data_IF_253596606716
#
_entry.id   IF_253596606716
#
_cell.length_a   1.000
_cell.length_b   1.000
_cell.length_c   1.000
_cell.angle_alpha   90.00
_cell.angle_beta   90.00
_cell.angle_gamma   90.00
#
_symmetry.space_group_name_H-M   'P 1'
#
loop_
_entity.id
_entity.type
_entity.pdbx_description
1 polymer ?
#
# COMPACT_ATOMS: atom_id res chain seq x y z
N UNK A 1 5.32 -6.49 -17.34
CA UNK A 1 6.30 -5.79 -18.43
C UNK A 1 4.91 -4.48 -18.45
N UNK A 2 4.95 -3.47 -17.71
CA UNK A 2 4.21 -2.12 -17.34
C UNK A 2 4.30 -1.99 -19.10
N UNK A 3 2.96 -2.03 -19.51
CA UNK A 3 2.36 -1.45 -20.80
C UNK A 3 1.85 -0.10 -20.45
N UNK A 4 2.40 1.12 -20.36
CA UNK A 4 2.15 2.40 -20.05
C UNK A 4 0.93 3.12 -21.38
N UNK A 5 -0.21 3.14 -20.92
CA UNK A 5 -1.13 3.88 -22.20
C UNK A 5 -0.83 5.10 -22.55
N UNK A 6 -0.67 5.52 -24.14
CA UNK A 6 -0.44 6.69 -24.06
C UNK A 6 -1.57 7.97 -23.56
N UNK A 7 -1.15 8.72 -23.74
CA UNK A 7 -2.36 10.07 -23.88
C UNK A 7 -3.27 10.04 -24.46
N UNK A 8 -3.55 9.76 -25.48
CA UNK A 8 -4.74 9.73 -26.22
C UNK A 8 -5.85 8.07 -26.25
N UNK A 9 -4.81 7.03 -25.67
CA UNK A 9 -5.37 6.08 -25.26
C UNK A 9 -5.93 6.10 -23.64
N UNK A 10 -5.48 6.76 -22.53
CA UNK A 10 -6.63 7.48 -21.62
C UNK A 10 -7.49 7.84 -22.16
N UNK A 11 -7.85 9.23 -22.65
CA UNK A 11 -8.54 9.69 -23.14
C UNK A 11 -10.02 8.87 -23.60
N UNK A 12 -9.33 8.19 -24.86
CA UNK A 12 -10.50 7.18 -25.03
C UNK A 12 -11.01 6.45 -23.61
N UNK A 13 -10.56 5.51 -23.17
CA UNK A 13 -10.83 5.45 -22.10
C UNK A 13 -12.17 5.53 -21.32
N UNK A 14 -11.34 7.29 -20.59
CA UNK A 14 -12.43 8.22 -20.25
C UNK A 14 -13.70 8.45 -21.02
N UNK A 15 -13.70 8.78 -21.89
CA UNK A 15 -15.10 9.03 -23.00
C UNK A 15 -16.10 7.24 -22.81
N UNK A 16 -15.14 6.28 -22.90
CA UNK A 16 -15.84 4.95 -22.55
C UNK A 16 -16.81 5.04 -21.44
N UNK A 17 -15.68 5.44 -20.77
CA UNK A 17 -16.43 5.17 -18.96
C UNK A 17 -17.80 6.17 -18.30
N UNK A 18 -17.57 7.46 -19.12
CA UNK A 18 -18.27 8.17 -19.16
C UNK A 18 -19.96 8.32 -19.93
N UNK A 19 -19.91 7.24 -21.01
CA UNK A 19 -20.93 7.33 -22.10
C UNK A 19 -21.00 6.45 -22.57
N UNK A 20 -20.72 5.09 -21.35
CA UNK A 20 -20.99 3.45 -22.19
C UNK A 20 -22.35 3.59 -22.37
N UNK A 21 -22.90 2.84 -23.61
CA UNK A 21 -22.22 2.88 -25.08
C UNK A 21 -21.75 3.45 -25.70
N UNK A 22 -20.68 3.44 -26.61
CA UNK A 22 -20.82 4.27 -26.81
C UNK A 22 -19.27 4.29 -28.31
N UNK A 23 -20.05 4.78 -29.74
CA UNK A 23 -19.27 4.31 -30.56
C UNK A 23 -18.27 4.77 -31.28
N UNK A 24 -17.34 4.34 -31.67
CA UNK A 24 -15.70 4.62 -32.56
C UNK A 24 -15.74 5.75 -33.29
N UNK A 25 -17.53 6.17 -33.96
CA UNK A 25 -17.33 7.52 -34.69
C UNK A 25 -17.87 8.27 -33.51
N UNK A 26 -18.55 8.35 -32.70
CA UNK A 26 -18.87 9.31 -31.62
C UNK A 26 -17.38 9.45 -30.82
N UNK A 27 -16.25 8.74 -30.19
CA UNK A 27 -15.57 8.83 -29.48
C UNK A 27 -14.31 9.60 -30.88
N UNK A 28 -14.13 9.37 -31.58
CA UNK A 28 -13.36 10.12 -33.13
C UNK A 28 -13.89 11.44 -33.09
N UNK A 29 -15.04 11.75 -33.26
CA UNK A 29 -15.83 13.44 -33.27
C UNK A 29 -15.51 13.98 -31.51
N UNK A 30 -15.45 13.56 -30.64
CA UNK A 30 -15.08 14.23 -29.21
C UNK A 30 -13.86 14.11 -29.09
N UNK A 31 -12.91 13.88 -29.65
CA UNK A 31 -11.76 13.79 -30.15
C UNK A 31 -11.08 14.63 -31.08
N UNK A 32 -11.92 15.24 -31.29
CA UNK A 32 -11.60 16.23 -33.08
C UNK A 32 -10.79 15.33 -33.98
N UNK A 33 -10.94 14.13 -34.18
CA UNK A 33 -10.26 13.16 -35.19
C UNK A 33 -10.85 12.10 -35.87
N UNK A 34 -10.14 11.00 -36.76
CA UNK A 34 -10.96 10.42 -37.27
C UNK A 34 -10.72 9.30 -36.85
N UNK A 35 -12.66 8.47 -37.03
CA UNK A 35 -12.35 7.05 -36.90
C UNK A 35 -10.86 6.24 -37.04
N UNK A 36 -10.44 6.56 -38.37
CA UNK A 36 -9.25 5.68 -38.89
C UNK A 36 -8.13 5.46 -37.97
N UNK A 37 -8.05 6.98 -37.81
CA UNK A 37 -6.48 7.35 -36.32
C UNK A 37 -6.73 6.76 -35.22
N UNK A 38 -8.00 6.70 -34.75
CA UNK A 38 -7.68 5.76 -33.28
C UNK A 38 -8.37 4.21 -33.59
N UNK A 39 -8.16 3.87 -34.95
CA UNK A 39 -8.62 2.25 -34.71
C UNK A 39 -7.18 1.70 -34.35
N UNK A 40 -6.45 1.91 -34.04
CA UNK A 40 -4.92 1.25 -33.68
C UNK A 40 -5.86 1.02 -32.34
N UNK A 41 -5.92 1.76 -31.37
CA UNK A 41 -5.51 2.38 -30.33
C UNK A 41 -6.91 1.70 -29.97
N UNK A 42 -8.08 1.98 -30.47
CA UNK A 42 -9.41 0.46 -29.82
C UNK A 42 -9.04 -0.59 -30.24
N UNK A 43 -8.31 -1.24 -30.87
CA UNK A 43 -8.03 -2.82 -30.75
C UNK A 43 -7.08 -2.99 -30.22
N UNK A 44 -5.74 -1.88 -29.44
CA UNK A 44 -5.32 -2.24 -28.46
C UNK A 44 -5.78 -2.37 -27.35
N UNK A 45 -6.76 -1.49 -26.82
CA UNK A 45 -7.74 -1.06 -25.78
C UNK A 45 -8.60 -2.59 -25.50
N UNK A 46 -9.10 -3.03 -26.74
CA UNK A 46 -9.86 -4.31 -26.50
C UNK A 46 -9.23 -5.21 -26.73
N UNK A 47 -7.62 -5.59 -26.71
CA UNK A 47 -6.96 -6.62 -26.95
C UNK A 47 -6.35 -6.86 -25.16
N UNK A 48 -6.27 -5.42 -24.39
CA UNK A 48 -6.17 -5.04 -23.09
C UNK A 48 -6.75 -5.83 -22.74
N UNK A 49 -8.07 -5.91 -22.57
CA UNK A 49 -9.17 -6.50 -22.39
C UNK A 49 -9.88 -4.96 -21.26
N UNK A 50 -8.88 -3.58 -21.94
CA UNK A 50 -9.26 -2.66 -21.30
C UNK A 50 -10.99 -1.61 -21.32
N UNK A 51 -11.26 -2.07 -22.85
CA UNK A 51 -12.30 -2.03 -23.35
C UNK A 51 -12.90 -3.16 -24.14
N UNK A 52 -14.19 -3.44 -23.84
CA UNK A 52 -15.07 -4.55 -24.47
C UNK A 52 -15.85 -3.90 -25.65
N UNK A 53 -15.73 -4.55 -26.90
CA UNK A 53 -16.59 -4.16 -28.05
C UNK A 53 -17.82 -4.95 -28.66
N UNK A 54 -19.05 -4.43 -28.19
CA UNK A 54 -20.21 -5.13 -28.89
C UNK A 54 -20.73 -5.18 -30.15
N UNK A 55 -20.75 -5.75 -31.54
CA UNK A 55 -21.29 -5.76 -32.60
C UNK A 55 -22.48 -4.93 -32.73
N UNK A 56 -22.80 -3.51 -33.59
CA UNK A 56 -23.85 -3.27 -33.86
C UNK A 56 -24.01 -1.91 -32.45
N UNK A 57 -23.09 -2.17 -31.50
CA UNK A 57 -23.80 -1.15 -30.09
C UNK A 57 -22.54 0.22 -29.77
N UNK A 58 -21.30 -0.75 -29.50
CA UNK A 58 -19.69 0.28 -29.71
C UNK A 58 -18.81 -0.39 -28.33
N UNK A 59 -18.58 0.35 -28.09
CA UNK A 59 -17.54 -0.14 -26.81
C UNK A 59 -18.15 0.42 -25.23
N UNK A 60 -17.88 -0.50 -24.74
CA UNK A 60 -17.72 -0.27 -23.13
C UNK A 60 -16.97 -0.56 -22.37
N UNK A 61 -16.58 -0.40 -21.06
CA UNK A 61 -15.57 -0.78 -20.27
C UNK A 61 -15.41 -2.11 -20.53
N UNK A 62 -14.24 -2.90 -20.43
CA UNK A 62 -13.74 -4.27 -20.14
C UNK A 62 -13.43 -4.55 -18.76
N UNK A 63 -13.17 -6.16 -18.00
CA UNK A 63 -12.65 -6.01 -17.01
C UNK A 63 -11.56 -5.66 -16.19
N UNK A 64 -10.64 -5.43 -17.09
CA UNK A 64 -9.23 -4.50 -17.27
C UNK A 64 -9.31 -3.01 -17.60
N UNK A 65 -10.53 -2.30 -17.55
CA UNK A 65 -10.99 -0.90 -17.40
C UNK A 65 -10.31 -0.69 -15.85
N UNK A 66 -10.97 -1.59 -14.88
CA UNK A 66 -10.87 -1.46 -13.71
C UNK A 66 -9.80 -1.03 -12.71
N UNK A 67 -8.39 -1.75 -13.78
CA UNK A 67 -7.33 -1.72 -12.65
C UNK A 67 -6.25 -0.82 -13.31
N UNK A 68 -6.91 0.11 -14.57
CA UNK A 68 -5.67 0.53 -14.79
C UNK A 68 -5.79 2.69 -14.64
N UNK A 69 -7.16 2.69 -14.07
CA UNK A 69 -7.29 3.96 -13.95
C UNK A 69 -8.09 3.99 -13.07
N UNK A 70 -8.20 3.52 -11.93
CA UNK A 70 -8.86 3.73 -10.52
C UNK A 70 -7.69 3.58 -9.70
N UNK A 71 -7.28 4.87 -9.50
CA UNK A 71 -6.14 4.16 -7.52
C UNK A 71 -7.34 3.75 -6.77
N UNK A 72 -6.96 2.82 -6.25
CA UNK A 72 -8.20 2.29 -5.42
C UNK A 72 -8.59 3.55 -4.56
N UNK A 73 -9.45 4.04 -4.10
CA UNK A 73 -10.06 4.62 -3.32
C UNK A 73 -9.20 5.33 -1.94
N UNK A 74 -8.86 3.80 -1.28
CA UNK A 74 -8.13 4.23 -0.11
C UNK A 74 -6.36 4.58 -0.27
N UNK A 75 -6.07 4.41 -1.28
CA UNK A 75 -4.91 5.51 -1.80
C UNK A 75 -4.71 6.71 -1.97
N UNK A 76 -5.78 7.85 -1.86
CA UNK A 76 -5.64 8.66 -1.50
C UNK A 76 -5.55 9.24 0.02
N UNK A 77 -6.21 7.87 0.65
CA UNK A 77 -5.91 8.48 2.37
C UNK A 77 -4.84 8.96 2.81
N UNK A 78 -4.84 9.55 3.46
CA UNK A 78 -3.58 9.59 4.29
C UNK A 78 -3.38 8.15 5.53
N UNK A 79 -2.14 8.36 5.68
CA UNK A 79 -1.45 7.43 6.54
C UNK A 79 -2.42 7.27 7.68
N UNK A 80 -2.21 8.45 8.39
CA UNK A 80 -3.05 8.57 9.97
C UNK A 80 -4.68 8.52 9.59
N UNK A 81 -4.98 8.14 8.48
CA UNK A 81 -6.80 7.32 8.15
C UNK A 81 -6.18 6.02 8.23
N UNK A 82 -5.63 5.34 8.23
CA UNK A 82 -5.26 3.98 8.08
C UNK A 82 -4.80 3.19 9.08
N UNK A 83 -3.51 3.45 9.91
CA UNK A 83 -2.65 3.40 10.80
C UNK A 83 -3.76 2.65 11.94
N UNK A 84 -2.80 1.52 12.22
CA UNK A 84 -3.25 1.02 13.66
C UNK A 84 -2.36 1.87 15.09
N UNK A 85 -3.15 1.50 16.39
CA UNK A 85 -2.32 1.60 17.09
C UNK A 85 -0.89 1.06 17.79
N UNK A 86 -0.10 1.41 17.64
CA UNK A 86 1.38 1.14 17.87
C UNK A 86 1.53 0.22 18.92
N UNK A 87 2.12 -0.51 19.29
CA UNK A 87 2.31 -1.48 20.33
C UNK A 87 4.01 -1.28 20.56
N UNK A 88 4.15 -0.62 21.99
CA UNK A 88 5.67 -0.23 22.27
C UNK A 88 6.10 -1.10 23.55
N UNK A 89 7.40 -0.81 22.89
CA UNK A 89 8.40 -1.54 24.70
C UNK A 89 9.51 0.00 24.65
N UNK A 90 9.73 0.04 25.65
CA UNK A 90 11.22 0.54 25.72
C UNK A 90 12.57 -0.84 25.59
N UNK A 91 13.43 0.07 24.83
CA UNK A 91 14.72 -1.03 24.94
C UNK A 91 15.22 -1.65 25.89
N UNK A 92 14.94 -1.38 27.26
CA UNK A 92 15.83 -1.88 28.26
C UNK A 92 14.81 -3.10 28.75
N UNK A 93 14.01 -3.07 28.88
CA UNK A 93 12.77 -4.02 28.81
C UNK A 93 13.38 -5.89 28.49
N UNK A 94 13.27 -6.40 28.95
CA UNK A 94 13.53 -8.05 28.71
C UNK A 94 13.01 -8.39 27.65
N UNK A 95 13.33 -9.36 26.62
CA UNK A 95 13.30 -10.13 25.79
C UNK A 95 11.42 -10.99 26.20
N UNK A 96 11.79 -11.65 27.01
CA UNK A 96 10.89 -12.35 27.99
C UNK A 96 9.47 -11.09 28.16
N UNK A 97 9.38 -10.04 28.33
CA UNK A 97 8.50 -9.06 28.32
C UNK A 97 8.08 -8.76 27.20
N UNK A 98 8.59 -8.92 25.96
CA UNK A 98 8.49 -8.43 24.75
C UNK A 98 7.64 -9.68 23.70
N UNK A 99 8.45 -10.80 24.42
CA UNK A 99 7.10 -12.17 24.11
C UNK A 99 5.68 -12.01 24.50
N UNK A 100 5.24 -11.61 25.87
CA UNK A 100 4.19 -11.60 26.68
C UNK A 100 3.23 -10.82 26.28
N UNK A 101 4.10 -9.29 25.50
CA UNK A 101 3.47 -8.07 24.90
C UNK A 101 2.86 -8.51 23.44
N UNK A 102 3.97 -9.26 22.51
CA UNK A 102 3.82 -9.70 21.60
C UNK A 102 1.96 -10.71 21.60
N UNK A 103 2.07 -11.58 22.90
CA UNK A 103 1.06 -12.08 22.78
C UNK A 103 -0.02 -11.57 23.11
N UNK A 104 0.03 -11.12 23.96
CA UNK A 104 -1.50 -10.30 24.76
C UNK A 104 -1.54 -9.42 23.70
N UNK A 105 -1.40 -8.33 23.30
CA UNK A 105 -1.36 -7.60 22.11
C UNK A 105 -1.88 -7.87 20.97
N UNK A 106 -1.52 -9.41 21.04
CA UNK A 106 -2.17 -10.10 19.36
C UNK A 106 -1.06 -9.24 18.31
N UNK A 107 0.14 -8.86 18.51
CA UNK A 107 0.68 -8.11 17.34
C UNK A 107 1.78 -8.58 16.89
N UNK A 108 2.10 -8.75 15.37
CA UNK A 108 3.31 -9.41 15.10
C UNK A 108 4.37 -8.59 14.85
N UNK A 109 4.40 -7.12 15.47
CA UNK A 109 5.70 -6.40 15.16
C UNK A 109 5.80 -4.98 16.84
N UNK A 110 6.39 -5.32 17.33
CA UNK A 110 6.55 -4.11 18.72
C UNK A 110 7.62 -3.19 17.71
N UNK A 111 7.16 -1.52 18.02
CA UNK A 111 7.94 -0.37 17.95
C UNK A 111 9.02 -0.39 19.37
N UNK A 112 10.05 -0.46 19.34
CA UNK A 112 11.35 -0.41 20.27
C UNK A 112 11.37 1.55 20.30
N UNK A 113 11.59 1.95 21.66
CA UNK A 113 11.72 3.14 22.09
C UNK A 113 13.20 3.58 22.71
N UNK A 114 13.73 4.50 22.93
CA UNK A 114 14.76 4.56 23.75
C UNK A 114 13.97 5.59 25.08
N UNK A 115 15.02 6.10 25.99
CA UNK A 115 13.99 6.81 27.24
C UNK A 115 13.60 7.99 27.14
N UNK A 116 13.68 8.74 26.03
CA UNK A 116 13.28 9.85 25.57
C UNK A 116 11.68 9.53 25.01
N UNK A 117 11.11 8.36 24.15
CA UNK A 117 10.12 7.64 23.69
C UNK A 117 10.24 8.02 22.02
N UNK A 118 11.56 8.59 21.87
CA UNK A 118 11.99 8.45 20.60
C UNK A 118 12.12 6.71 19.98
N UNK A 119 11.80 6.79 18.45
CA UNK A 119 11.77 5.57 18.28
C UNK A 119 12.71 4.96 17.23
N UNK A 120 13.49 4.31 17.84
CA UNK A 120 15.13 3.22 17.54
C UNK A 120 14.84 1.92 16.89
N UNK A 121 13.95 1.29 16.73
CA UNK A 121 13.80 -0.37 15.86
C UNK A 121 12.37 -0.83 16.05
N UNK A 122 12.38 -2.09 15.71
CA UNK A 122 11.86 -2.87 15.51
C UNK A 122 11.99 -4.37 16.15
N UNK A 123 10.78 -4.85 16.70
CA UNK A 123 10.81 -6.68 17.24
C UNK A 123 9.95 -7.59 16.61
N UNK A 124 10.61 -7.92 15.60
CA UNK A 124 9.43 -9.37 15.23
C UNK A 124 9.41 -10.68 16.16
N UNK A 125 8.47 -11.23 16.27
CA UNK A 125 8.51 -12.74 16.67
C UNK A 125 9.50 -13.87 16.11
N UNK A 126 9.85 -13.36 14.40
CA UNK A 126 11.24 -13.89 14.16
C UNK A 126 12.44 -13.55 14.85
N UNK A 127 12.93 -12.42 15.49
CA UNK A 127 13.44 -11.87 15.93
C UNK A 127 14.30 -12.54 17.11
N UNK A 128 13.22 -12.71 18.05
CA UNK A 128 13.04 -12.87 19.31
C UNK A 128 13.38 -14.69 19.26
N UNK A 129 12.85 -15.00 17.99
CA UNK A 129 12.89 -16.43 18.00
C UNK A 129 14.34 -16.88 17.85
N UNK A 130 15.33 -16.43 16.79
CA UNK A 130 16.27 -15.82 16.41
C UNK A 130 17.17 -15.92 17.85
N UNK A 131 17.14 -14.93 18.71
CA UNK A 131 17.64 -14.51 19.38
C UNK A 131 17.37 -15.94 20.62
N UNK A 132 16.79 -16.29 20.72
CA UNK A 132 16.38 -17.68 21.79
C UNK A 132 16.21 -18.63 21.28
N UNK A 133 17.16 -19.14 20.34
CA UNK A 133 17.25 -20.48 19.93
C UNK A 133 18.47 -20.85 20.17
N UNK A 134 18.93 -21.87 21.22
CA UNK A 134 19.65 -22.03 21.86
C UNK A 134 20.67 -21.13 22.93
N UNK A 135 19.97 -20.01 23.06
CA UNK A 135 20.29 -19.05 24.02
C UNK A 135 19.61 -19.35 25.67
N UNK A 136 19.91 -19.68 26.52
CA UNK A 136 19.00 -19.99 27.27
C UNK A 136 18.51 -19.05 28.75
N UNK A 137 19.74 -17.61 28.22
CA UNK A 137 19.57 -16.90 28.89
C UNK A 137 19.04 -15.67 28.03
N UNK A 138 18.21 -15.70 27.02
CA UNK A 138 17.76 -15.05 25.85
C UNK A 138 16.88 -14.34 26.56
N UNK A 139 16.05 -15.04 27.71
CA UNK A 139 14.48 -14.24 27.66
C UNK A 139 15.10 -13.12 28.60
N UNK A 140 16.35 -13.17 29.47
CA UNK A 140 16.63 -12.01 30.78
C UNK A 140 17.43 -10.96 30.02
N UNK A 141 18.01 -10.49 28.82
CA UNK A 141 17.94 -10.10 28.05
C UNK A 141 17.62 -9.06 27.55
N UNK A 142 18.02 -7.34 27.60
CA UNK A 142 17.47 -6.26 27.31
C UNK A 142 16.98 -6.72 24.91
N UNK A 143 15.59 -6.22 24.93
CA UNK A 143 15.13 -6.79 23.81
C UNK A 143 15.50 -5.61 22.70
N UNK A 144 16.33 -4.79 23.07
CA UNK A 144 17.03 -4.05 22.49
C UNK A 144 18.27 -4.64 21.95
N UNK A 145 18.58 -5.88 22.15
CA UNK A 145 19.61 -6.50 21.34
C UNK A 145 19.70 -7.66 20.36
N UNK A 146 17.28 -7.99 20.48
CA UNK A 146 17.09 -8.52 19.76
C UNK A 146 16.14 -8.09 18.84
N UNK A 147 16.51 -6.75 18.39
CA UNK A 147 15.66 -5.76 17.96
C UNK A 147 16.35 -5.19 16.16
N UNK A 148 15.57 -5.51 15.34
CA UNK A 148 15.77 -4.92 14.10
C UNK A 148 16.20 -3.37 14.14
N UNK A 149 17.00 -2.59 13.29
CA UNK A 149 17.24 -0.99 13.25
C UNK A 149 16.45 -0.94 11.99
N UNK A 150 15.23 -0.52 12.22
CA UNK A 150 15.23 0.54 11.08
C UNK A 150 15.67 1.57 10.75
N UNK A 151 15.91 1.42 9.15
CA UNK A 151 16.80 2.77 8.43
C UNK A 151 15.28 3.92 8.87
N UNK A 152 15.72 5.23 8.94
CA UNK A 152 14.73 6.51 8.63
C UNK A 152 13.65 6.82 7.75
N UNK A 153 14.21 6.23 6.13
CA UNK A 153 13.73 5.50 5.46
C UNK A 153 12.84 5.05 5.16
N UNK A 154 12.75 3.80 6.05
CA UNK A 154 11.62 2.77 5.97
C UNK A 154 10.86 3.23 7.10
N UNK A 155 10.53 4.42 7.55
CA UNK A 155 9.62 5.21 8.39
C UNK A 155 8.50 6.16 7.50
N UNK A 156 7.02 6.24 7.97
CA UNK A 156 6.58 7.02 7.20
C UNK A 156 5.50 8.15 8.09
N UNK A 157 5.28 9.07 7.25
CA UNK A 157 4.81 10.41 7.89
C UNK A 157 3.13 10.18 7.80
N UNK A 158 2.71 10.70 9.05
CA UNK A 158 1.34 10.48 8.98
C UNK A 158 0.27 10.87 7.79
N UNK A 159 0.92 12.22 7.26
CA UNK A 159 0.21 12.88 6.28
C UNK A 159 0.49 12.58 4.57
N UNK A 160 1.53 11.69 5.01
CA UNK A 160 1.77 10.81 3.34
C UNK A 160 0.09 10.04 2.90
N UNK A 161 0.25 10.11 1.71
CA UNK A 161 -0.82 9.41 0.94
C UNK A 161 -0.56 7.61 1.21
N UNK A 162 -1.90 7.13 1.76
CA UNK A 162 -1.48 5.22 1.20
C UNK A 162 -1.04 4.81 0.23
N UNK A 163 -0.99 5.28 -1.05
CA UNK A 163 -0.43 5.18 -2.47
C UNK A 163 1.34 5.07 -2.37
N UNK A 164 1.81 6.49 -1.30
CA UNK A 164 2.88 6.43 -1.13
C UNK A 164 3.35 5.85 -0.02
N UNK A 165 3.26 5.46 0.84
CA UNK A 165 2.97 4.47 1.99
C UNK A 165 3.37 3.19 1.29
N UNK A 166 2.75 2.64 0.86
CA UNK A 166 2.32 1.23 -0.35
C UNK A 166 4.04 1.16 -1.02
N UNK A 167 3.96 1.78 -1.67
CA UNK A 167 5.52 2.36 -2.84
C UNK A 167 6.81 2.04 -1.91
N UNK A 168 7.23 2.96 -0.86
CA UNK A 168 7.87 2.45 0.25
C UNK A 168 8.13 1.65 0.82
N UNK A 169 6.99 0.88 1.11
CA UNK A 169 6.78 -0.60 1.69
C UNK A 169 7.58 -1.40 1.04
N UNK A 170 6.90 -1.05 -0.10
CA UNK A 170 7.38 -2.36 -1.25
C UNK A 170 8.85 -2.41 -1.78
N UNK A 171 9.45 -1.28 -2.12
CA UNK A 171 10.46 -0.53 -2.47
C UNK A 171 11.62 -1.11 -1.16
N UNK A 172 11.14 -1.54 -0.33
CA UNK A 172 11.67 -2.08 0.90
C UNK A 172 11.86 -3.44 1.22
N UNK A 173 10.47 -3.68 0.58
CA UNK A 173 10.12 -5.17 1.37
C UNK A 173 9.24 -5.37 2.22
N UNK A 174 8.99 -4.68 3.49
CA UNK A 174 8.31 -4.20 4.38
C UNK A 174 6.94 -5.08 4.16
N UNK A 175 6.54 -5.46 5.12
CA UNK A 175 4.98 -5.95 5.64
C UNK A 175 4.44 -4.87 6.34
N UNK A 176 4.99 -3.81 7.27
CA UNK A 176 4.47 -3.08 7.79
C UNK A 176 5.42 -1.89 8.39
N UNK A 177 5.74 -0.78 8.48
CA UNK A 177 6.21 0.46 8.59
C UNK A 177 5.52 1.26 10.10
N UNK A 178 6.76 1.82 11.03
CA UNK A 178 5.89 2.71 11.83
C UNK A 178 5.84 3.81 11.10
N UNK A 179 4.87 4.58 11.79
CA UNK A 179 4.31 6.24 11.54
C UNK A 179 5.05 6.78 12.08
N UNK A 180 5.78 8.13 11.73
CA UNK A 180 6.67 8.86 12.61
C UNK A 180 6.20 10.27 12.72
N UNK A 181 6.19 11.04 13.76
CA UNK A 181 6.11 12.34 13.73
C UNK A 181 7.60 12.85 13.18
N UNK A 182 7.89 14.45 12.98
CA UNK A 182 8.85 15.37 12.91
C UNK A 182 9.75 15.00 14.17
N UNK A 183 9.10 15.05 15.42
CA UNK A 183 10.35 14.55 16.50
C UNK A 183 10.51 12.98 16.21
N UNK A 184 10.21 12.26 15.84
CA UNK A 184 10.74 10.64 15.83
C UNK A 184 9.69 9.87 17.02
N UNK A 185 8.55 10.65 16.98
CA UNK A 185 8.02 9.88 17.81
C UNK A 185 6.82 9.13 17.12
N UNK A 186 6.40 7.60 17.58
CA UNK A 186 5.44 6.56 17.18
C UNK A 186 4.02 6.94 17.24
N UNK A 187 3.78 7.72 15.85
CA UNK A 187 2.35 8.25 16.15
C UNK A 187 1.46 6.85 15.50
N UNK A 188 1.78 5.95 14.83
CA UNK A 188 1.21 4.71 14.16
C UNK A 188 1.97 3.65 13.79
N UNK A 189 1.28 2.52 13.30
CA UNK A 189 2.10 1.66 12.44
C UNK A 189 1.21 1.22 11.65
N UNK A 190 1.74 0.94 10.28
CA UNK A 190 1.02 0.31 8.85
C UNK A 190 1.19 -1.00 8.94
N UNK A 191 0.18 -1.69 8.41
CA UNK A 191 0.70 -2.81 8.20
C UNK A 191 0.00 -3.00 5.93
N UNK A 192 0.44 -4.06 5.65
CA UNK A 192 -0.17 -4.51 4.52
C UNK A 192 -2.12 -4.99 5.32
N UNK A 193 -2.13 -5.45 5.81
CA UNK A 193 -3.58 -5.93 6.31
C UNK A 193 -4.03 -4.79 6.67
N UNK A 194 -3.75 -4.12 7.59
CA UNK A 194 -4.38 -2.83 7.65
C UNK A 194 -4.67 -1.93 6.08
N UNK A 195 -4.37 -1.72 5.55
CA UNK A 195 -4.10 -1.05 3.94
C UNK A 195 -5.60 -1.87 3.50
N UNK A 196 -5.67 -3.17 3.76
CA UNK A 196 -6.54 -4.21 2.68
C UNK A 196 -7.86 -4.17 3.40
N UNK A 197 -7.41 -3.93 4.85
CA UNK A 197 -8.92 -4.03 5.51
C UNK A 197 -9.60 -2.86 5.21
N UNK A 198 -8.84 -1.89 5.06
CA UNK A 198 -9.67 -0.28 4.37
C UNK A 198 -10.18 -0.22 3.39
N UNK A 199 -9.42 -1.26 2.21
CA UNK A 199 -9.95 -1.15 0.86
C UNK A 199 -11.48 -1.79 0.82
N UNK A 200 -11.08 -2.80 1.85
CA UNK A 200 -12.61 -3.35 2.16
C UNK A 200 -13.38 -2.44 1.99
N UNK A 201 -13.46 -2.24 3.44
CA UNK A 201 -14.24 -0.93 4.27
C UNK A 201 -14.96 0.55 2.92
N UNK A 202 -13.71 0.32 2.13
CA UNK A 202 -14.36 1.93 1.37
C UNK A 202 -14.41 1.67 -0.23
N UNK A 203 -14.31 0.02 -0.68
CA UNK A 203 -15.61 -0.16 -1.77
C UNK A 203 -16.74 -0.63 -1.43
N UNK A 204 -17.29 -0.51 -0.09
CA UNK A 204 -19.10 -0.43 -0.14
C UNK A 204 -19.43 0.98 0.58
#
# INVERSE_FOLDING_TARGET
>A
MNIELTARQRDIVQLVRQQAPITGDQIAEQLGISRATIRSDLSLLVMLNVLSAKPKVGYFTGDAADYETQEPSCTTLSVKEVQEKPTLLASALSVHEAVVTLFLENADTICIVDENKRFIGIVTAKDLLKLTLGNPQAGAMPVGMAMSWLPAMAALSPDESIGSAVRTMLAHGLDGAPVLTESREVAGWISKTAILRKMVETDV
#
